data_IF_640739199316
#
_entry.id   IF_640739199316
#
_cell.length_a   1.000
_cell.length_b   1.000
_cell.length_c   1.000
_cell.angle_alpha   90.00
_cell.angle_beta   90.00
_cell.angle_gamma   90.00
#
_symmetry.space_group_name_H-M   'P 1'
#
loop_
_entity.id
_entity.type
_entity.pdbx_description
1 polymer ?
#
# COMPACT_ATOMS: atom_id res chain seq x y z
N UNK A 1 8.69 26.29 -3.01
CA UNK A 1 8.69 26.46 -1.68
C UNK A 1 8.13 25.54 -0.82
N UNK A 2 7.23 25.06 -0.93
CA UNK A 2 6.33 23.98 0.04
C UNK A 2 6.94 23.01 -0.59
N UNK A 3 7.08 22.32 -1.13
CA UNK A 3 8.05 20.89 -1.46
C UNK A 3 9.15 20.87 -0.71
N UNK A 4 9.75 21.77 -0.43
CA UNK A 4 11.20 21.96 0.75
C UNK A 4 10.68 21.93 1.77
N UNK A 5 9.60 21.85 2.32
CA UNK A 5 9.34 22.23 3.95
C UNK A 5 7.83 21.91 4.12
N UNK A 6 7.93 20.21 3.96
CA UNK A 6 6.92 19.39 4.13
C UNK A 6 5.86 20.24 5.47
N UNK A 7 4.66 20.37 5.69
CA UNK A 7 4.23 20.43 7.30
C UNK A 7 4.90 19.84 8.16
N UNK A 8 4.99 20.33 9.42
CA UNK A 8 5.42 19.43 10.87
C UNK A 8 4.09 18.31 10.98
N UNK A 9 4.86 17.27 11.16
CA UNK A 9 3.84 16.42 11.75
C UNK A 9 2.19 16.30 11.96
N UNK A 10 1.60 16.88 11.38
CA UNK A 10 0.30 16.76 11.76
C UNK A 10 -0.40 15.09 10.87
N UNK A 11 -0.50 14.45 11.99
CA UNK A 11 -0.92 13.02 11.69
C UNK A 11 -0.95 12.39 10.63
N UNK A 12 0.40 11.91 10.32
CA UNK A 12 0.19 10.97 9.50
C UNK A 12 -0.80 10.02 8.96
N UNK A 13 -1.52 9.75 8.16
CA UNK A 13 -2.51 9.09 7.55
C UNK A 13 -2.71 8.88 6.68
N UNK A 14 -2.92 7.18 5.88
CA UNK A 14 -3.05 7.25 4.93
C UNK A 14 -4.87 7.61 4.22
N UNK A 15 -4.74 7.65 3.07
CA UNK A 15 -5.54 7.93 2.11
C UNK A 15 -5.65 6.77 0.72
N UNK A 16 -7.38 6.12 1.16
CA UNK A 16 -7.80 5.15 0.25
C UNK A 16 -9.54 5.86 -0.36
N UNK A 17 -8.92 6.00 -1.63
CA UNK A 17 -10.07 6.12 -2.75
C UNK A 17 -10.67 4.61 -2.93
N UNK A 18 -11.74 4.37 -3.25
CA UNK A 18 -12.32 3.09 -3.51
C UNK A 18 -13.42 3.59 -4.57
N UNK A 19 -13.39 3.31 -6.24
CA UNK A 19 -14.07 3.29 -6.98
C UNK A 19 -14.35 1.68 -7.31
N UNK A 20 -15.73 1.93 -7.05
CA UNK A 20 -16.63 0.47 -7.38
C UNK A 20 -17.24 0.70 -8.84
N UNK A 21 -16.96 0.04 -9.89
CA UNK A 21 -17.85 -0.16 -11.40
C UNK A 21 -18.90 -1.25 -11.12
N UNK A 22 -20.30 -1.00 -11.40
CA UNK A 22 -20.93 -1.91 -11.91
C UNK A 22 -21.42 -1.95 -13.17
N UNK A 23 -21.43 -2.66 -14.18
CA UNK A 23 -21.39 -2.66 -15.29
C UNK A 23 -22.56 -3.66 -16.37
N UNK A 24 -23.20 -3.41 -16.43
CA UNK A 24 -24.50 -4.61 -17.39
C UNK A 24 -24.48 -3.96 -18.74
N UNK A 25 -24.36 -5.55 -19.29
CA UNK A 25 -24.46 -6.20 -20.96
C UNK A 25 -25.85 -6.05 -20.96
N UNK A 26 -26.03 -5.12 -21.96
CA UNK A 26 -27.76 -4.69 -22.41
C UNK A 26 -28.37 -5.78 -23.27
N UNK A 27 -27.24 -6.66 -24.34
CA UNK A 27 -27.45 -7.59 -25.38
C UNK A 27 -27.80 -8.69 -24.74
N UNK A 28 -27.05 -9.10 -24.00
CA UNK A 28 -26.79 -10.66 -22.78
C UNK A 28 -27.25 -10.37 -21.20
N UNK A 29 -27.42 -9.04 -20.85
CA UNK A 29 -28.23 -9.49 -19.19
C UNK A 29 -27.17 -9.13 -18.94
N UNK A 30 -25.70 -9.97 -18.73
CA UNK A 30 -24.83 -9.96 -18.02
C UNK A 30 -24.68 -9.10 -17.33
N UNK A 31 -23.83 -8.72 -15.74
CA UNK A 31 -23.86 -7.91 -14.86
C UNK A 31 -21.91 -8.27 -14.76
N UNK A 32 -21.23 -7.44 -14.59
CA UNK A 32 -19.68 -7.37 -14.25
C UNK A 32 -19.80 -6.46 -13.42
N UNK A 33 -18.83 -6.30 -12.05
CA UNK A 33 -18.61 -5.62 -10.85
C UNK A 33 -16.93 -5.98 -10.96
N UNK A 34 -16.30 -4.25 -10.67
CA UNK A 34 -15.25 -4.22 -10.41
C UNK A 34 -14.68 -3.20 -9.40
N UNK A 35 -13.73 -3.24 -8.63
CA UNK A 35 -13.38 -2.29 -7.69
C UNK A 35 -11.53 -1.96 -7.84
N UNK A 36 -11.70 -0.70 -7.98
CA UNK A 36 -10.52 0.01 -8.21
C UNK A 36 -9.86 0.49 -7.07
N UNK A 37 -8.54 0.53 -6.36
CA UNK A 37 -8.11 0.98 -5.18
C UNK A 37 -7.21 2.15 -5.65
N UNK A 38 -7.40 3.23 -5.09
CA UNK A 38 -6.01 4.08 -5.13
C UNK A 38 -5.64 4.20 -3.54
N UNK A 39 -4.98 3.71 -3.19
CA UNK A 39 -3.98 4.50 -1.62
C UNK A 39 -2.49 5.08 -1.70
N UNK A 40 -2.88 6.14 -1.34
CA UNK A 40 -1.55 7.09 -0.54
C UNK A 40 -1.43 7.21 0.47
N UNK A 41 -0.10 6.38 0.76
CA UNK A 41 0.28 5.70 1.92
C UNK A 41 1.29 6.72 2.62
N UNK A 42 0.96 6.98 4.07
CA UNK A 42 1.83 7.55 5.05
C UNK A 42 3.24 7.35 4.87
N UNK A 43 4.22 7.95 4.74
CA UNK A 43 5.71 7.83 4.65
C UNK A 43 5.87 6.89 5.58
N UNK A 44 6.66 5.47 4.82
CA UNK A 44 7.19 4.81 5.81
C UNK A 44 8.62 4.91 6.49
N UNK A 45 8.83 4.46 7.25
CA UNK A 45 10.72 4.71 8.19
C UNK A 45 10.76 5.15 9.83
N UNK A 46 11.76 5.64 9.94
CA UNK A 46 12.24 5.40 11.37
C UNK A 46 11.40 6.68 11.72
N UNK A 47 11.06 7.86 11.42
CA UNK A 47 10.34 9.08 11.66
C UNK A 47 9.23 9.02 11.41
N UNK A 48 8.54 7.95 10.86
CA UNK A 48 6.82 7.24 11.02
C UNK A 48 6.09 6.90 12.37
N UNK A 49 5.03 7.01 12.53
CA UNK A 49 4.55 7.31 13.73
C UNK A 49 3.99 5.30 13.83
N UNK A 50 4.44 4.77 14.79
CA UNK A 50 4.21 3.36 15.05
C UNK A 50 2.74 2.88 14.82
N UNK A 51 1.62 3.68 14.21
CA UNK A 51 0.63 2.90 14.10
C UNK A 51 1.22 2.91 12.21
N UNK A 52 1.53 4.06 11.81
CA UNK A 52 2.03 4.22 10.12
C UNK A 52 2.71 2.66 9.75
N UNK A 53 3.48 2.57 11.07
CA UNK A 53 4.37 1.14 10.80
C UNK A 53 3.74 -0.05 10.66
N UNK A 54 2.72 0.06 12.07
CA UNK A 54 2.08 -1.48 11.76
C UNK A 54 1.19 -1.21 10.90
N UNK A 55 0.54 -0.34 10.16
CA UNK A 55 -0.14 -0.80 8.59
C UNK A 55 0.80 -1.39 8.05
N UNK A 56 2.50 -1.02 7.47
CA UNK A 56 3.30 -1.67 6.79
C UNK A 56 3.66 -2.77 7.15
N UNK A 57 3.82 -3.47 8.59
CA UNK A 57 3.78 -4.80 8.88
C UNK A 57 2.89 -5.88 8.42
N UNK A 58 1.52 -5.28 8.44
CA UNK A 58 0.54 -6.21 8.37
C UNK A 58 0.81 -6.22 6.56
N UNK A 59 0.56 -4.83 6.00
CA UNK A 59 1.21 -4.97 4.16
C UNK A 59 2.50 -6.06 4.03
N UNK A 60 3.33 -6.30 4.72
CA UNK A 60 4.35 -6.96 4.48
C UNK A 60 4.18 -8.54 5.16
N UNK A 61 3.21 -8.90 5.67
CA UNK A 61 3.03 -10.16 6.28
C UNK A 61 2.02 -10.98 4.98
N UNK A 62 0.76 -9.93 4.67
CA UNK A 62 0.42 -10.37 3.24
C UNK A 62 0.94 -10.72 2.23
N UNK A 63 2.21 -9.86 1.92
CA UNK A 63 2.43 -9.97 0.96
C UNK A 63 3.65 -11.41 0.89
N UNK A 64 4.46 -11.66 2.01
CA UNK A 64 4.86 -12.50 2.24
C UNK A 64 4.33 -14.00 2.04
N UNK A 65 3.24 -14.11 2.61
CA UNK A 65 1.81 -15.05 2.35
C UNK A 65 1.33 -15.11 0.93
N UNK A 66 1.31 -14.19 0.50
CA UNK A 66 1.18 -14.31 -0.78
C UNK A 66 2.02 -14.87 -1.62
N UNK A 67 3.20 -14.39 -1.61
CA UNK A 67 4.67 -15.06 -1.77
C UNK A 67 4.70 -16.60 -2.07
N UNK A 68 3.89 -17.03 -0.51
CA UNK A 68 4.52 -18.62 -0.11
C UNK A 68 3.16 -19.12 -0.93
N UNK A 69 1.93 -18.90 -1.49
CA UNK A 69 0.73 -19.46 -1.67
C UNK A 69 0.02 -19.74 -0.94
N UNK A 70 0.01 -19.25 0.26
CA UNK A 70 -0.77 -19.15 1.45
C UNK A 70 -2.04 -18.51 1.39
N UNK A 71 -3.15 -19.93 1.30
CA UNK A 71 -4.51 -20.06 1.23
C UNK A 71 -5.29 -18.82 1.84
N UNK A 72 -4.77 -18.48 3.19
CA UNK A 72 -5.21 -17.34 3.80
C UNK A 72 -4.19 -16.64 4.49
N UNK A 73 -3.89 -15.28 4.21
CA UNK A 73 -3.02 -14.52 4.22
C UNK A 73 -3.74 -13.69 5.07
N UNK A 74 -3.21 -12.86 6.59
CA UNK A 74 -2.87 -12.06 7.57
C UNK A 74 -3.54 -10.92 7.27
N UNK A 75 -4.72 -10.96 6.62
CA UNK A 75 -5.86 -9.50 6.14
C UNK A 75 -6.07 -8.89 7.25
N UNK A 76 -6.21 -9.62 8.31
CA UNK A 76 -6.87 -9.01 9.83
C UNK A 76 -5.79 -7.87 10.36
N UNK A 77 -4.66 -7.91 10.23
CA UNK A 77 -3.34 -7.67 11.39
C UNK A 77 -3.96 -5.80 11.06
N UNK A 78 -4.38 -5.56 10.43
CA UNK A 78 -4.39 -3.92 10.41
C UNK A 78 -5.66 -3.14 9.58
N UNK A 79 -6.20 -2.02 10.12
CA UNK A 79 -7.67 -1.67 9.70
C UNK A 79 -7.59 -1.46 8.34
N UNK A 80 -6.17 -0.69 7.18
CA UNK A 80 -5.71 -0.70 6.15
C UNK A 80 -6.10 -2.20 5.04
N UNK A 81 -5.53 -3.36 5.57
CA UNK A 81 -5.29 -4.46 5.20
C UNK A 81 -6.51 -5.09 4.92
N UNK A 82 -7.27 -4.84 6.15
CA UNK A 82 -9.02 -5.27 5.76
C UNK A 82 -9.69 -4.68 4.71
N UNK A 83 -9.29 -3.30 4.56
CA UNK A 83 -10.53 -2.41 3.99
C UNK A 83 -9.97 -2.77 2.51
N UNK A 84 -8.23 -2.97 2.33
CA UNK A 84 -7.63 -3.44 0.96
C UNK A 84 -8.06 -4.95 0.41
N UNK A 85 -8.25 -5.71 1.27
CA UNK A 85 -8.41 -7.04 1.19
C UNK A 85 -8.57 -7.69 -0.22
N UNK A 86 -9.92 -7.33 -0.52
CA UNK A 86 -10.19 -7.51 -2.08
C UNK A 86 -9.21 -7.20 -3.12
N UNK A 87 -8.35 -6.05 -3.33
CA UNK A 87 -7.48 -5.25 -3.60
C UNK A 87 -5.76 -6.04 -3.89
N UNK A 88 -5.79 -6.83 -2.84
CA UNK A 88 -4.21 -7.04 -2.40
C UNK A 88 -4.16 -8.80 -2.62
N UNK A 89 -5.48 -9.42 -2.81
CA UNK A 89 -5.06 -10.77 -2.98
C UNK A 89 -6.30 -11.59 -4.20
N UNK A 90 -6.35 -12.81 -4.07
CA UNK A 90 -7.32 -13.52 -4.78
C UNK A 90 -6.62 -13.20 -6.72
N UNK A 91 -7.91 -12.61 -7.23
CA UNK A 91 -7.59 -12.36 -8.82
C UNK A 91 -7.12 -10.98 -9.06
N UNK A 92 -6.99 -10.09 -7.84
CA UNK A 92 -6.64 -8.51 -8.34
C UNK A 92 -5.34 -8.34 -8.54
N UNK A 93 -4.96 -7.37 -9.42
CA UNK A 93 -3.72 -7.18 -9.67
C UNK A 93 -3.23 -6.00 -9.02
N UNK A 94 -2.36 -5.60 -8.19
CA UNK A 94 -1.99 -4.67 -7.19
C UNK A 94 -0.55 -4.46 -7.98
N UNK A 95 -0.26 -2.78 -7.92
CA UNK A 95 0.79 -2.20 -8.14
C UNK A 95 1.09 -1.00 -6.96
N UNK A 96 2.48 -1.43 -6.50
CA UNK A 96 2.90 -0.38 -5.20
C UNK A 96 3.90 0.46 -6.59
N UNK A 97 3.61 1.80 -6.25
CA UNK A 97 4.64 2.54 -6.66
C UNK A 97 5.50 3.57 -5.44
N UNK A 98 6.65 3.59 -5.59
CA UNK A 98 7.55 4.35 -4.41
C UNK A 98 8.04 5.64 -5.15
N UNK A 99 7.79 6.64 -4.49
CA UNK A 99 8.24 7.60 -4.32
C UNK A 99 9.75 8.05 -3.81
N UNK A 100 10.67 8.16 -4.56
CA UNK A 100 12.06 8.33 -3.70
C UNK A 100 12.53 9.71 -4.28
N UNK A 101 13.39 10.09 -3.18
CA UNK A 101 13.91 11.73 -3.28
C UNK A 101 15.29 10.94 -4.45
N UNK A 102 15.40 12.36 -4.99
CA UNK A 102 16.56 12.41 -6.04
C UNK A 102 18.12 11.68 -5.23
N UNK A 103 19.28 11.09 -6.63
CA UNK A 103 20.04 10.20 -6.06
C UNK A 103 20.96 10.97 -5.14
N UNK A 104 20.97 12.62 -4.75
CA UNK A 104 21.72 13.27 -3.93
C UNK A 104 21.47 12.79 -2.65
N UNK A 105 20.13 13.29 -2.53
CA UNK A 105 19.16 13.19 -0.99
C UNK A 105 19.07 11.80 -0.52
N UNK A 106 19.35 10.60 -1.69
CA UNK A 106 19.06 9.55 -1.09
C UNK A 106 20.05 8.78 -0.57
N UNK A 107 21.17 9.00 -0.86
CA UNK A 107 22.77 8.37 -0.66
C UNK A 107 22.81 8.12 0.68
N UNK A 108 22.10 8.72 2.00
CA UNK A 108 22.24 8.89 3.25
C UNK A 108 21.04 9.08 3.91
N UNK A 109 20.12 8.62 3.59
CA UNK A 109 18.39 8.37 3.44
C UNK A 109 18.72 6.74 4.14
N UNK A 110 18.50 6.55 5.14
CA UNK A 110 18.19 5.42 5.71
C UNK A 110 16.77 5.27 5.46
N UNK A 111 16.11 5.97 5.42
CA UNK A 111 14.18 6.16 4.73
C UNK A 111 13.82 5.70 3.29
N UNK A 112 15.12 6.09 2.18
CA UNK A 112 14.88 5.40 1.22
C UNK A 112 15.27 4.02 1.05
N UNK A 113 16.36 3.61 1.51
CA UNK A 113 16.69 2.37 1.88
C UNK A 113 15.70 1.29 2.78
N UNK A 114 15.03 1.93 3.65
CA UNK A 114 13.62 1.02 4.21
C UNK A 114 12.83 0.70 3.13
N UNK A 115 11.90 1.80 2.62
CA UNK A 115 11.25 1.80 1.39
C UNK A 115 11.60 1.07 0.14
N UNK A 116 12.67 0.97 -0.40
CA UNK A 116 13.42 -0.23 -1.29
C UNK A 116 13.58 -1.39 -0.82
N UNK A 117 13.79 -1.67 0.45
CA UNK A 117 14.08 -3.29 1.32
C UNK A 117 11.93 -3.81 1.32
N UNK A 118 10.95 -2.54 1.52
CA UNK A 118 9.92 -2.98 1.69
C UNK A 118 9.36 -3.61 0.38
N UNK A 119 9.86 -2.63 -0.49
CA UNK A 119 9.44 -3.04 -2.03
C UNK A 119 9.69 -4.48 -2.90
N UNK A 120 11.25 -4.54 -2.15
CA UNK A 120 12.28 -5.55 -3.19
C UNK A 120 11.46 -6.80 -2.55
N UNK A 121 11.02 -6.81 -1.19
CA UNK A 121 11.43 -7.96 -0.32
C UNK A 121 12.29 -8.12 0.50
N UNK A 122 13.25 -7.87 0.29
CA UNK A 122 14.45 -7.37 0.85
C UNK A 122 14.66 -7.48 2.50
N UNK A 123 15.15 -8.32 3.12
CA UNK A 123 15.25 -7.89 4.69
C UNK A 123 13.97 -8.87 5.12
N UNK A 124 13.05 -9.56 4.63
CA UNK A 124 11.40 -10.05 4.72
C UNK A 124 12.00 -11.37 5.59
#
# INVERSE_FOLDING_TARGET
DAYRSPPQAGRARHLVVLVTLTRTNRATGSMCRSKLALADLAGLGFSSTPEVNASYRALRNIFQALGRGDKRPPFREHALTQLLQDCLGGSAKTVLVLTLPPPEAALDSTECFEAVSFATGAGW
#
